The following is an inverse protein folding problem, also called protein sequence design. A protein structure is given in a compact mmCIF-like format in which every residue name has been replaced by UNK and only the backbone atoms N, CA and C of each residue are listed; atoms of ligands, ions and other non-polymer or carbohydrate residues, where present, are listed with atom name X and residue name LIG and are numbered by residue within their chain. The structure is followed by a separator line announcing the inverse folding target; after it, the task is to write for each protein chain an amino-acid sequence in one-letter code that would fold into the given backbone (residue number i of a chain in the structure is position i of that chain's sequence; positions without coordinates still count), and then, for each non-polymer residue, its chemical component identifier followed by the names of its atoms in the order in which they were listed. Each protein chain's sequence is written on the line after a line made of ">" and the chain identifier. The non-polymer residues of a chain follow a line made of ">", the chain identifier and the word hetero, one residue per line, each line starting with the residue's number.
data_IF_198993342017
#
_entry.id   IF_198993342017
#
_cell.length_a   1.000
_cell.length_b   1.000
_cell.length_c   1.000
_cell.angle_alpha   90.00
_cell.angle_beta   90.00
_cell.angle_gamma   90.00
#
_symmetry.space_group_name_H-M   'P 1'
#
loop_
_entity.id
_entity.type
_entity.pdbx_description
1 polymer ?
#
# COMPACT_ATOMS: atom_id res chain seq x y z
N UNK A 1 -4.25 -11.18 -1.36
CA UNK A 1 -2.98 -12.14 -1.13
C UNK A 1 -1.74 -11.65 -1.73
N UNK A 2 -1.04 -11.64 -1.09
CA UNK A 2 0.15 -11.53 -1.48
C UNK A 2 0.85 -12.97 -1.45
N UNK A 3 1.24 -14.17 -2.45
CA UNK A 3 1.93 -14.69 -1.79
C UNK A 3 3.50 -14.76 -1.56
N UNK A 4 3.99 -14.09 -0.55
CA UNK A 4 5.88 -14.45 -0.63
C UNK A 4 6.07 -15.17 -1.19
N UNK A 5 7.51 -15.02 -2.43
CA UNK A 5 8.33 -15.46 -2.52
C UNK A 5 9.02 -15.91 -1.63
N UNK A 6 9.74 -16.99 -2.02
CA UNK A 6 10.25 -18.06 -0.73
C UNK A 6 11.34 -17.28 -0.59
N UNK A 7 12.76 -17.39 1.17
CA UNK A 7 12.99 -16.37 0.94
C UNK A 7 13.90 -15.14 0.09
N UNK A 8 13.89 -14.22 0.63
CA UNK A 8 14.48 -12.59 -0.25
C UNK A 8 15.71 -12.74 -1.06
N UNK A 9 15.74 -13.54 -1.73
CA UNK A 9 17.12 -13.26 -2.60
C UNK A 9 16.65 -13.13 -3.86
N UNK A 10 16.96 -12.00 -4.30
CA UNK A 10 17.13 -11.32 -5.21
C UNK A 10 17.36 -9.45 -4.80
N UNK A 11 17.74 -9.04 -6.07
CA UNK A 11 17.27 -7.92 -6.68
C UNK A 11 15.97 -7.41 -6.79
N UNK A 12 15.91 -6.33 -6.18
CA UNK A 12 14.46 -5.17 -6.35
C UNK A 12 14.62 -4.87 -8.31
N UNK A 13 13.43 -5.95 -8.32
CA UNK A 13 13.61 -6.07 -10.04
C UNK A 13 11.95 -5.77 -10.13
N UNK A 14 11.82 -4.76 -11.23
CA UNK A 14 10.43 -4.15 -11.42
C UNK A 14 9.77 -5.35 -12.47
N UNK A 15 10.23 -6.49 -12.71
CA UNK A 15 10.01 -7.51 -13.63
C UNK A 15 8.75 -8.86 -13.39
N UNK A 16 8.33 -9.28 -13.73
CA UNK A 16 7.69 -10.21 -13.40
C UNK A 16 9.00 -11.39 -12.72
N UNK A 17 8.52 -11.77 -11.25
CA UNK A 17 9.51 -12.86 -10.77
C UNK A 17 9.51 -13.90 -11.60
N UNK A 18 10.70 -14.54 -12.07
CA UNK A 18 10.43 -16.00 -12.51
C UNK A 18 11.10 -17.08 -11.97
N UNK A 19 11.45 -16.30 -10.39
CA UNK A 19 11.93 -17.35 -8.83
C UNK A 19 10.35 -18.30 -8.54
N UNK A 20 9.32 -17.62 -8.89
CA UNK A 20 7.60 -18.02 -8.33
C UNK A 20 8.04 -19.88 -8.61
N UNK A 21 7.93 -20.69 -7.44
CA UNK A 21 7.69 -22.06 -8.45
C UNK A 21 6.02 -22.08 -8.80
N UNK A 22 6.16 -23.13 -10.18
CA UNK A 22 4.83 -23.15 -10.71
C UNK A 22 3.97 -23.34 -9.52
N UNK A 23 4.23 -24.74 -8.69
CA UNK A 23 3.54 -24.65 -7.81
C UNK A 23 2.55 -23.54 -7.02
N UNK A 24 3.21 -22.87 -6.63
CA UNK A 24 2.95 -21.03 -6.07
C UNK A 24 2.31 -20.52 -7.34
N UNK A 25 2.39 -20.56 -8.33
CA UNK A 25 1.36 -20.15 -9.16
C UNK A 25 0.40 -20.44 -8.95
N UNK A 26 0.34 -21.61 -9.59
CA UNK A 26 -0.88 -22.59 -9.79
C UNK A 26 -1.63 -22.19 -8.46
N UNK A 27 -1.48 -22.50 -7.50
CA UNK A 27 -2.10 -21.57 -5.72
C UNK A 27 -2.26 -20.66 -5.89
N UNK A 28 -1.91 -19.49 -6.38
CA UNK A 28 -1.97 -17.96 -6.40
C UNK A 28 -3.11 -17.76 -7.15
N UNK A 29 -2.99 -18.64 -8.50
CA UNK A 29 -4.63 -18.39 -9.59
C UNK A 29 -5.41 -18.95 -8.90
N UNK A 30 -5.88 -20.14 -8.42
CA UNK A 30 -6.41 -20.59 -7.80
C UNK A 30 -7.30 -19.86 -6.12
N UNK A 31 -6.35 -18.98 -5.79
CA UNK A 31 -6.95 -18.49 -4.46
C UNK A 31 -7.46 -17.10 -5.28
N UNK A 32 -6.37 -16.47 -6.05
CA UNK A 32 -7.42 -15.10 -6.66
C UNK A 32 -8.81 -15.22 -7.47
N UNK A 33 -8.95 -16.45 -7.90
CA UNK A 33 -10.51 -16.39 -8.29
C UNK A 33 -11.46 -16.73 -7.46
N UNK A 34 -11.11 -17.48 -6.20
CA UNK A 34 -11.80 -17.51 -4.91
C UNK A 34 -12.13 -16.76 -4.34
N UNK A 35 -11.29 -15.44 -4.31
CA UNK A 35 -11.43 -14.29 -3.51
C UNK A 35 -12.01 -13.31 -4.37
N UNK A 36 -11.93 -13.41 -5.48
CA UNK A 36 -12.51 -12.53 -6.35
C UNK A 36 -14.16 -12.59 -6.90
N UNK A 37 -14.78 -14.07 -6.55
CA UNK A 37 -15.77 -15.07 -6.69
C UNK A 37 -16.93 -14.70 -5.61
N UNK A 38 -15.63 -15.20 -4.33
CA UNK A 38 -16.67 -15.18 -2.74
C UNK A 38 -16.81 -13.77 -2.65
N UNK A 39 -16.01 -12.68 -2.81
CA UNK A 39 -15.96 -11.17 -2.34
C UNK A 39 -16.30 -10.04 -3.43
N UNK A 40 -16.75 -10.33 -4.77
CA UNK A 40 -17.53 -9.48 -5.40
C UNK A 40 -18.86 -8.81 -5.51
N UNK A 41 -19.69 -9.92 -4.84
CA UNK A 41 -20.78 -9.62 -4.00
C UNK A 41 -20.83 -8.27 -2.74
N UNK A 42 -19.99 -8.48 -1.87
CA UNK A 42 -19.55 -6.89 -1.30
C UNK A 42 -19.42 -5.63 -1.77
N UNK A 43 -20.61 -4.78 -1.29
CA UNK A 43 -20.77 -3.35 -1.79
C UNK A 43 -19.32 -2.59 -1.28
N UNK A 44 -18.68 -3.01 0.26
CA UNK A 44 -17.54 -1.91 0.28
C UNK A 44 -16.52 -2.11 -0.52
N UNK A 45 -16.34 -3.43 -0.94
CA UNK A 45 -15.06 -3.54 -1.88
C UNK A 45 -15.36 -2.49 -3.20
N UNK A 46 -14.24 -1.57 -3.41
CA UNK A 46 -14.30 -1.22 -4.59
C UNK A 46 -13.02 -1.17 -5.37
N UNK A 47 -12.17 -1.81 -5.03
CA UNK A 47 -10.76 -2.11 -5.81
C UNK A 47 -10.00 -3.16 -5.48
N UNK A 48 -9.94 -4.12 -6.43
CA UNK A 48 -8.87 -5.46 -6.42
C UNK A 48 -7.82 -4.95 -6.83
N UNK A 49 -6.30 -5.04 -5.91
CA UNK A 49 -5.25 -4.94 -5.96
C UNK A 49 -4.33 -6.57 -6.19
N UNK A 50 -3.96 -6.84 -7.32
CA UNK A 50 -3.40 -7.94 -7.80
C UNK A 50 -2.25 -8.34 -6.94
N UNK A 51 -1.70 -7.72 -7.54
CA UNK A 51 0.06 -7.52 -6.64
C UNK A 51 0.20 -6.82 -5.60
N UNK A 52 1.22 -6.70 -4.57
CA UNK A 52 1.88 -5.33 -3.72
C UNK A 52 3.14 -5.51 -4.65
N UNK A 53 4.19 -4.97 -3.76
CA UNK A 53 5.37 -4.41 -4.01
C UNK A 53 6.12 -5.48 -4.97
N UNK A 54 7.03 -5.10 -5.85
CA UNK A 54 8.05 -5.69 -6.15
C UNK A 54 8.42 -7.33 -6.57
N UNK A 55 8.27 -8.17 -5.43
CA UNK A 55 8.37 -9.34 -5.09
C UNK A 55 7.29 -10.07 -5.68
N UNK A 56 7.54 -11.62 -6.02
CA UNK A 56 6.52 -12.35 -5.55
C UNK A 56 5.38 -12.37 -7.19
N UNK A 57 5.42 -11.03 -8.11
CA UNK A 57 5.19 -10.78 -9.60
C UNK A 57 5.00 -12.13 -10.08
N UNK A 58 4.00 -12.34 -11.23
CA UNK A 58 3.97 -13.27 -11.76
C UNK A 58 3.11 -13.25 -12.95
N UNK A 59 3.44 -13.49 -14.83
CA UNK A 59 2.27 -13.11 -15.41
C UNK A 59 1.34 -11.74 -14.83
N UNK A 60 1.91 -10.80 -14.66
CA UNK A 60 1.32 -9.67 -13.96
C UNK A 60 0.26 -9.68 -14.77
N UNK A 61 0.43 -9.03 -15.88
CA UNK A 61 -0.77 -9.12 -16.98
C UNK A 61 -1.79 -9.47 -17.03
N UNK A 62 -1.11 -10.96 -17.39
CA UNK A 62 -2.58 -12.15 -17.65
C UNK A 62 -3.55 -12.18 -16.07
N UNK A 63 -2.73 -12.13 -15.15
CA UNK A 63 -3.33 -12.43 -13.44
C UNK A 63 -4.45 -10.97 -13.77
N UNK A 64 -3.78 -9.66 -13.96
CA UNK A 64 -4.80 -8.45 -14.24
C UNK A 64 -5.92 -8.38 -14.97
N UNK A 65 -5.51 -9.10 -16.00
CA UNK A 65 -6.67 -9.22 -16.86
C UNK A 65 -7.84 -10.27 -16.83
N UNK A 66 -7.42 -10.98 -15.92
CA UNK A 66 -8.52 -12.60 -15.61
C UNK A 66 -9.62 -11.29 -14.15
N UNK A 67 -8.94 -11.00 -13.49
CA UNK A 67 -9.86 -9.85 -12.62
C UNK A 67 -10.68 -9.06 -13.05
N UNK A 68 -9.92 -8.35 -14.19
CA UNK A 68 -10.89 -7.46 -15.09
C UNK A 68 -12.53 -8.14 -15.32
N UNK A 69 -11.78 -9.80 -16.66
CA UNK A 69 -13.21 -10.26 -16.61
C UNK A 69 -13.83 -10.51 -15.81
N UNK A 70 -13.63 -11.05 -14.41
CA UNK A 70 -14.20 -11.15 -13.49
C UNK A 70 -15.37 -10.82 -12.92
N UNK A 71 -14.55 -9.33 -12.82
CA UNK A 71 -15.26 -8.25 -11.82
C UNK A 71 -15.32 -7.09 -12.66
N UNK A 72 -16.06 -6.65 -14.12
CA UNK A 72 -15.77 -5.37 -14.72
C UNK A 72 -16.28 -4.37 -14.38
N UNK A 73 -16.98 -4.32 -12.59
CA UNK A 73 -17.70 -2.97 -12.22
C UNK A 73 -16.47 -2.52 -11.47
N UNK A 74 -15.67 -3.30 -10.83
CA UNK A 74 -14.70 -2.51 -10.05
C UNK A 74 -12.91 -2.14 -10.35
N UNK A 75 -12.64 -1.50 -9.68
CA UNK A 75 -11.27 -0.70 -10.32
C UNK A 75 -9.95 -2.13 -9.86
N UNK A 76 -9.44 -1.68 -10.56
CA UNK A 76 -8.01 -2.85 -10.42
C UNK A 76 -6.45 -2.14 -10.38
N UNK A 77 -6.20 -2.63 -9.43
CA UNK A 77 -4.48 -1.92 -9.62
C UNK A 77 -3.94 -3.39 -10.10
N UNK A 78 -2.77 -3.56 -10.95
CA UNK A 78 -2.28 -4.52 -11.67
C UNK A 78 -1.31 -4.91 -10.33
N UNK A 79 -0.50 -4.23 -9.46
CA UNK A 79 0.45 -4.13 -8.17
C UNK A 79 1.02 -2.89 -8.03
N UNK A 80 0.64 -2.96 -6.63
CA UNK A 80 0.76 -1.34 -6.41
C UNK A 80 2.61 -1.07 -5.55
N UNK A 81 2.57 -0.09 -5.82
CA UNK A 81 3.90 0.39 -5.70
C UNK A 81 5.04 0.96 -6.18
N UNK A 82 5.71 0.04 -6.65
CA UNK A 82 6.95 0.43 -8.14
C UNK A 82 6.92 0.01 -9.26
N UNK A 83 6.24 -0.88 -9.03
CA UNK A 83 6.30 -1.62 -10.50
C UNK A 83 4.80 -1.27 -11.41
N UNK A 84 4.55 -0.41 -12.74
CA UNK A 84 3.85 -0.30 -13.26
C UNK A 84 3.51 -0.71 -14.53
N UNK A 85 2.79 -1.87 -15.17
CA UNK A 85 2.59 -3.12 -16.03
C UNK A 85 1.73 -2.18 -17.16
N UNK A 86 1.37 -1.16 -17.13
CA UNK A 86 0.02 -0.23 -17.89
C UNK A 86 -1.36 -0.77 -18.21
N UNK A 87 -1.46 -1.61 -17.06
CA UNK A 87 -2.80 -2.62 -17.22
C UNK A 87 -3.59 -2.24 -16.45
N UNK A 88 -4.90 -2.29 -15.94
CA UNK A 88 -5.85 -2.19 -15.07
C UNK A 88 -6.06 -0.63 -15.09
N UNK A 89 -6.68 0.00 -13.89
CA UNK A 89 -7.18 1.45 -14.07
C UNK A 89 -6.41 2.47 -12.93
N UNK A 90 -5.66 1.65 -12.42
CA UNK A 90 -4.97 2.86 -11.19
C UNK A 90 -3.38 2.40 -11.72
N UNK A 91 -2.81 3.94 -11.48
CA UNK A 91 -0.99 3.48 -11.12
C UNK A 91 -1.15 3.93 -9.73
N UNK A 92 -0.38 3.00 -9.03
CA UNK A 92 -0.08 2.80 -7.48
C UNK A 92 1.23 3.15 -7.47
N UNK A 93 1.64 4.14 -6.44
CA UNK A 93 2.71 4.53 -5.98
C UNK A 93 2.50 3.91 -4.09
N UNK A 94 4.15 4.09 -3.92
CA UNK A 94 4.27 3.28 -1.94
C UNK A 94 5.92 4.85 -1.97
N UNK A 95 5.33 5.36 -0.59
CA UNK A 95 6.24 6.30 -0.57
C UNK A 95 6.12 6.89 0.66
N UNK A 96 6.90 7.03 1.30
CA UNK A 96 7.61 7.39 3.08
C UNK A 96 8.30 8.08 2.80
N UNK A 97 7.89 8.63 3.87
CA UNK A 97 6.85 9.38 5.05
C UNK A 97 5.56 10.14 4.30
N UNK A 98 6.69 10.83 3.29
CA UNK A 98 5.49 11.61 2.06
C UNK A 98 4.58 11.02 1.18
N UNK A 99 3.84 11.10 0.92
CA UNK A 99 3.16 11.04 -0.12
C UNK A 99 3.83 10.94 -1.47
N UNK A 100 3.95 11.09 -2.66
CA UNK A 100 4.72 10.89 -4.04
C UNK A 100 3.96 10.39 -4.94
N UNK A 101 3.68 11.34 -6.18
CA UNK A 101 3.25 10.76 -7.73
C UNK A 101 4.55 10.43 -8.28
N UNK A 102 5.08 9.60 -8.71
CA UNK A 102 6.37 9.02 -9.45
C UNK A 102 7.19 8.61 -8.41
N UNK A 103 8.59 7.94 -8.93
CA UNK A 103 9.01 6.88 -8.22
C UNK A 103 10.21 7.45 -8.19
N UNK A 104 10.44 7.52 -6.17
CA UNK A 104 11.35 8.18 -5.18
C UNK A 104 12.58 7.35 -4.92
N UNK A 105 13.16 6.48 -5.75
CA UNK A 105 14.23 5.81 -5.61
C UNK A 105 15.40 5.82 -6.10
N UNK A 106 16.54 6.32 -5.87
CA UNK A 106 17.69 6.41 -6.57
C UNK A 106 17.60 5.00 -7.05
N UNK A 107 17.91 5.33 -8.90
CA UNK A 107 18.36 4.72 -9.68
C UNK A 107 16.97 3.59 -10.38
N UNK A 108 15.78 4.22 -10.32
CA UNK A 108 14.50 3.41 -10.46
C UNK A 108 14.09 4.91 -11.56
N UNK A 109 14.12 4.64 -12.79
CA UNK A 109 13.57 5.49 -13.51
C UNK A 109 12.22 5.93 -13.04
N UNK A 110 12.22 7.29 -13.02
CA UNK A 110 10.83 7.98 -13.01
C UNK A 110 10.33 7.72 -13.77
N UNK A 111 8.96 6.72 -14.50
CA UNK A 111 8.75 6.75 -15.08
C UNK A 111 7.51 7.63 -15.04
N UNK A 112 7.40 9.10 -15.38
CA UNK A 112 6.34 10.10 -15.60
C UNK A 112 5.56 9.45 -16.75
N UNK A 113 4.59 8.66 -16.70
CA UNK A 113 3.76 8.85 -17.37
C UNK A 113 2.31 9.90 -17.27
N UNK A 114 2.86 10.95 -18.32
CA UNK A 114 2.44 12.03 -18.83
C UNK A 114 0.77 12.20 -18.99
N UNK A 115 0.65 10.72 -19.94
CA UNK A 115 -0.54 10.64 -20.99
C UNK A 115 -1.57 9.24 -20.80
N UNK A 116 -1.30 8.61 -19.25
CA UNK A 116 -2.33 7.65 -18.96
C UNK A 116 -3.51 8.07 -18.32
N UNK A 117 -4.60 7.82 -18.72
CA UNK A 117 -5.93 8.15 -18.36
C UNK A 117 -6.36 7.37 -17.26
N UNK A 118 -5.21 7.06 -16.29
CA UNK A 118 -5.50 6.41 -14.83
C UNK A 118 -5.49 6.98 -14.03
N UNK A 119 -6.26 6.40 -13.19
CA UNK A 119 -6.48 7.16 -11.42
C UNK A 119 -5.01 7.21 -11.01
N UNK A 120 -4.17 8.18 -10.40
CA UNK A 120 -3.32 8.41 -9.48
C UNK A 120 -3.68 7.70 -8.55
N UNK A 121 -2.87 6.92 -7.70
CA UNK A 121 -2.84 6.57 -5.99
C UNK A 121 -1.84 6.48 -5.88
N UNK A 122 -1.56 6.74 -4.42
CA UNK A 122 -0.37 6.83 -3.61
C UNK A 122 -1.01 5.48 -2.31
N UNK A 123 -0.43 4.00 -2.74
CA UNK A 123 -1.42 2.85 -2.13
C UNK A 123 -1.01 2.98 -0.66
N UNK A 124 0.42 3.38 -0.35
CA UNK A 124 0.89 2.87 0.81
C UNK A 124 1.78 4.88 1.23
N UNK A 125 1.73 5.07 2.12
CA UNK A 125 2.45 6.78 2.75
C UNK A 125 2.38 5.95 4.11
N UNK A 126 3.04 7.13 4.68
CA UNK A 126 3.25 7.38 6.38
C UNK A 126 4.13 6.39 6.98
N UNK A 127 3.76 5.75 7.19
CA UNK A 127 4.75 5.20 8.05
C UNK A 127 5.36 5.54 9.15
N UNK A 128 4.46 6.33 9.79
CA UNK A 128 5.52 7.04 11.02
C UNK A 128 4.78 6.15 12.40
N UNK A 129 6.47 5.64 12.77
CA UNK A 129 5.98 4.66 14.04
C UNK A 129 6.05 5.27 15.73
N UNK A 130 5.59 4.88 16.10
CA UNK A 130 5.26 5.54 17.66
C UNK A 130 4.89 4.02 18.42
N UNK A 131 6.25 3.35 19.36
CA UNK A 131 6.18 2.59 20.30
C UNK A 131 5.61 2.90 21.84
N UNK A 132 4.47 2.23 22.01
CA UNK A 132 3.80 2.33 23.31
C UNK A 132 3.96 0.93 23.83
N UNK A 133 4.84 1.02 25.10
CA UNK A 133 5.60 0.33 26.16
C UNK A 133 3.76 -0.83 26.86
N UNK A 134 4.24 -1.76 26.29
CA UNK A 134 3.85 -2.52 26.83
C UNK A 134 2.62 -3.08 25.46
N UNK A 135 2.12 -2.60 24.76
CA UNK A 135 1.41 -2.98 23.62
C UNK A 135 1.78 -3.09 22.21
N UNK A 136 2.75 -3.59 22.48
CA UNK A 136 3.53 -3.99 20.86
C UNK A 136 3.61 -5.72 21.05
N UNK A 137 4.01 -5.79 19.49
CA UNK A 137 3.84 -7.51 19.76
C UNK A 137 4.97 -7.85 19.53
N UNK A 138 6.35 -7.42 19.58
CA UNK A 138 7.98 -7.62 20.09
C UNK A 138 7.94 -6.35 20.99
N UNK A 139 9.03 -6.81 21.58
CA UNK A 139 9.40 -6.15 22.75
C UNK A 139 10.69 -4.99 22.76
N UNK A 140 11.08 -5.36 21.81
CA UNK A 140 11.84 -4.12 20.99
C UNK A 140 11.30 -3.33 19.19
N UNK A 141 10.75 -3.14 19.01
CA UNK A 141 10.17 -3.22 17.15
C UNK A 141 10.84 -2.24 16.72
N UNK A 142 11.84 -2.23 15.79
CA UNK A 142 12.58 -1.67 15.29
C UNK A 142 12.52 -0.61 13.75
N UNK A 143 12.52 0.33 13.44
CA UNK A 143 12.07 1.82 12.85
C UNK A 143 11.96 1.15 11.65
N UNK A 144 11.33 1.56 10.94
CA UNK A 144 11.73 0.99 9.43
C UNK A 144 11.73 1.95 8.23
N UNK A 145 10.33 3.26 8.59
CA UNK A 145 10.67 4.03 7.09
C UNK A 145 11.08 5.18 8.01
N UNK A 146 11.15 5.92 9.18
CA UNK A 146 11.53 7.37 9.45
C UNK A 146 12.03 6.89 10.84
N UNK A 147 12.81 7.55 11.84
CA UNK A 147 12.65 7.99 12.95
C UNK A 147 11.18 7.79 13.94
N UNK A 148 11.09 6.79 15.09
CA UNK A 148 9.82 6.93 15.84
C UNK A 148 9.69 8.29 16.08
N UNK A 149 8.54 8.23 16.55
CA UNK A 149 7.76 9.49 17.06
C UNK A 149 7.90 8.95 18.33
N UNK A 150 7.66 10.37 19.61
CA UNK A 150 8.18 9.66 21.03
C UNK A 150 7.11 10.29 21.81
N UNK A 151 5.76 10.68 21.56
CA UNK A 151 4.59 10.84 21.70
C UNK A 151 3.51 10.65 20.55
N UNK A 152 2.03 10.85 21.25
CA UNK A 152 0.45 10.95 21.11
C UNK A 152 0.75 12.12 20.23
N UNK A 153 1.08 13.72 20.63
CA UNK A 153 1.43 15.11 20.60
C UNK A 153 2.14 14.98 18.84
N UNK A 154 3.71 14.04 19.05
CA UNK A 154 4.66 14.13 18.01
C UNK A 154 4.07 13.18 16.28
N UNK A 155 3.26 12.55 16.94
CA UNK A 155 2.66 11.37 15.63
C UNK A 155 1.82 12.43 15.31
N UNK A 156 0.82 12.82 15.96
CA UNK A 156 -0.41 13.38 15.63
C UNK A 156 0.09 14.53 14.86
N UNK A 157 1.34 15.41 14.90
CA UNK A 157 1.57 16.23 14.07
C UNK A 157 2.31 15.90 12.76
N UNK A 158 2.89 14.99 13.04
CA UNK A 158 3.57 14.40 11.84
C UNK A 158 2.63 13.77 10.67
N UNK A 159 1.74 13.19 11.33
CA UNK A 159 0.47 12.73 10.30
C UNK A 159 -0.26 14.19 9.56
N UNK A 160 -0.90 14.56 10.68
CA UNK A 160 -1.17 16.29 10.58
C UNK A 160 -0.42 16.70 8.98
N UNK A 161 0.91 16.93 8.92
CA UNK A 161 1.57 17.24 8.07
C UNK A 161 1.74 16.57 6.55
N UNK A 162 1.72 15.26 6.64
CA UNK A 162 1.81 14.11 5.52
C UNK A 162 0.15 14.15 5.10
N UNK A 163 -0.59 13.91 6.09
CA UNK A 163 -2.12 14.58 5.45
C UNK A 163 -2.90 15.34 4.72
N UNK A 164 -2.02 16.74 5.15
CA UNK A 164 -2.34 18.28 4.39
C UNK A 164 -1.16 17.95 3.31
N UNK A 165 -0.19 17.47 3.26
CA UNK A 165 0.46 17.47 2.11
C UNK A 165 -0.15 16.72 1.24
N UNK A 166 -0.75 15.25 1.49
CA UNK A 166 -1.60 14.15 0.31
C UNK A 166 -2.90 15.43 -0.40
N UNK A 167 -3.72 16.31 0.46
CA UNK A 167 -4.26 17.38 0.28
C UNK A 167 -4.34 18.36 -0.53
N UNK A 168 -3.05 18.24 -0.37
CA UNK A 168 -2.30 19.46 -1.25
C UNK A 168 -2.21 18.72 -3.09
N UNK A 169 -1.40 17.80 -2.80
CA UNK A 169 -1.22 16.99 -4.00
C UNK A 169 -2.94 16.25 -4.96
N UNK A 170 -3.74 16.23 -4.07
CA UNK A 170 -5.13 15.96 -4.76
C UNK A 170 -5.61 17.56 -5.52
N UNK A 171 -5.67 18.57 -5.23
CA UNK A 171 -5.86 19.93 -5.57
C UNK A 171 -4.95 20.02 -6.57
N UNK A 172 -3.65 19.79 -6.75
CA UNK A 172 -2.56 20.00 -7.64
C UNK A 172 -1.81 19.59 -8.38
N UNK A 173 -1.76 18.09 -8.35
CA UNK A 173 -1.08 16.95 -9.16
C UNK A 173 -2.02 15.85 -9.72
N UNK A 174 -3.26 16.09 -9.00
CA UNK A 174 -3.95 14.97 -9.53
C UNK A 174 -4.34 13.86 -9.23
N UNK A 175 -3.88 13.78 -7.69
CA UNK A 175 -3.95 12.75 -7.13
C UNK A 175 -5.36 12.16 -6.02
N UNK A 176 -5.60 11.01 -6.56
CA UNK A 176 -7.28 10.98 -6.96
C UNK A 176 -7.13 9.86 -5.14
N UNK A 177 -6.26 9.61 -4.58
CA UNK A 177 -6.50 8.54 -3.47
C UNK A 177 -5.47 8.60 -2.42
N UNK A 178 -4.67 8.44 -1.20
CA UNK A 178 -4.40 8.23 -0.63
C UNK A 178 -4.27 7.47 0.61
N UNK A 179 -2.98 6.23 1.29
CA UNK A 179 -4.03 5.05 2.06
C UNK A 179 -2.48 5.44 2.81
N UNK A 180 -2.81 6.00 3.89
CA UNK A 180 -2.10 5.66 5.24
C UNK A 180 -1.33 4.26 5.38
N UNK A 181 -0.37 3.99 5.93
CA UNK A 181 -0.08 2.61 6.23
C UNK A 181 0.51 3.29 7.92
N UNK A 182 0.28 2.73 9.00
CA UNK A 182 -0.90 1.83 8.54
C UNK A 182 -2.50 2.09 9.93
N UNK A 183 -3.30 1.13 10.14
CA UNK A 183 -4.81 1.69 10.53
C UNK A 183 -4.35 1.32 12.46
N UNK A 184 -3.62 -0.05 12.22
CA UNK A 184 -3.50 -0.78 13.31
C UNK A 184 -1.78 -1.63 13.45
N UNK A 185 -0.93 -1.68 14.52
CA UNK A 185 0.11 -2.04 14.76
C UNK A 185 0.09 -3.46 14.21
N UNK A 186 1.33 -4.13 13.02
CA UNK A 186 1.42 -5.27 13.16
C UNK A 186 2.69 -6.11 13.04
N UNK A 187 2.80 -7.53 13.83
CA UNK A 187 3.91 -7.96 14.44
C UNK A 187 5.29 -6.65 14.54
N UNK A 188 6.32 -6.54 13.64
CA UNK A 188 7.58 -5.04 13.99
C UNK A 188 7.04 -4.12 13.48
N UNK A 189 5.84 -3.85 12.45
CA UNK A 189 5.28 -2.38 12.17
C UNK A 189 4.78 -2.23 13.44
N UNK A 190 4.86 -0.63 14.02
CA UNK A 190 4.46 0.25 14.51
C UNK A 190 4.18 1.55 14.60
N UNK A 191 4.03 1.27 13.14
CA UNK A 191 3.06 2.27 12.59
C UNK A 191 2.06 2.66 11.83
N UNK A 192 1.38 2.08 13.32
CA UNK A 192 -0.58 2.01 12.82
C UNK A 192 -0.46 3.19 14.07
N UNK A 193 -2.02 3.78 13.53
CA UNK A 193 -2.59 4.74 14.66
C UNK A 193 -3.23 4.05 15.77
N UNK A 194 -3.29 2.80 16.07
CA UNK A 194 -3.39 2.16 16.88
C UNK A 194 -2.65 1.28 17.06
N UNK A 195 -2.47 0.48 18.55
CA UNK A 195 -1.70 -0.23 19.47
C UNK A 195 -2.42 -1.40 18.87
N UNK A 196 -1.20 -2.50 18.37
CA UNK A 196 -1.37 -4.37 18.10
C UNK A 196 -2.86 -4.90 19.06
N UNK A 197 -2.76 -4.36 20.39
CA UNK A 197 -3.58 -5.04 20.74
C UNK A 197 -5.23 -4.32 20.99
N UNK A 198 -5.22 -3.02 20.10
CA UNK A 198 -6.56 -2.26 20.12
C UNK A 198 -6.66 -1.42 21.45
N UNK A 199 -5.84 -1.57 22.18
CA UNK A 199 -6.17 -0.69 23.46
C UNK A 199 -6.30 0.51 23.39
N UNK A 200 -5.10 1.27 22.52
CA UNK A 200 -5.03 2.82 22.61
C UNK A 200 -4.80 3.05 21.05
N UNK A 201 -5.60 4.23 21.54
CA UNK A 201 -5.23 5.17 20.44
C UNK A 201 -3.94 5.94 20.14
N UNK A 202 -3.16 5.79 19.23
CA UNK A 202 -1.97 5.94 19.38
C UNK A 202 -1.93 7.63 18.56
N UNK A 203 -3.14 8.56 18.03
CA UNK A 203 -3.25 9.46 17.82
C UNK A 203 -4.04 10.38 18.15
N UNK A 204 -3.93 11.66 18.44
CA UNK A 204 -5.46 12.40 18.59
C UNK A 204 -6.52 12.84 17.34
N UNK A 205 -7.23 11.90 17.59
CA UNK A 205 -8.40 11.56 16.59
C UNK A 205 -9.12 13.19 16.00
N UNK A 206 -9.56 13.78 17.24
CA UNK A 206 -9.90 14.90 17.16
C UNK A 206 -9.70 16.26 16.41
N UNK A 207 -8.32 15.73 16.21
CA UNK A 207 -6.97 16.71 16.06
C UNK A 207 -6.60 16.51 14.09
N UNK A 208 -7.04 14.97 13.84
CA UNK A 208 -6.78 14.76 12.72
C UNK A 208 -7.91 14.76 11.33
N UNK A 209 -9.47 14.53 12.72
CA UNK A 209 -10.68 14.37 11.86
C UNK A 209 -11.03 15.50 10.52
N UNK A 210 -10.77 16.47 10.86
CA UNK A 210 -10.93 17.98 9.96
C UNK A 210 -10.04 17.99 8.69
N UNK A 211 -9.32 16.90 8.72
CA UNK A 211 -8.54 17.18 7.41
C UNK A 211 -8.14 15.83 6.67
N UNK A 212 -8.89 14.84 7.23
CA UNK A 212 -9.37 13.31 6.30
C UNK A 212 -10.55 13.30 6.26
N UNK A 213 -11.51 13.72 6.72
CA UNK A 213 -13.21 13.85 6.57
C UNK A 213 -13.25 15.37 5.60
N UNK A 214 -12.59 15.14 4.15
CA UNK A 214 -12.58 16.06 3.07
C UNK A 214 -13.88 16.13 2.51
#
# INVERSE_FOLDING_TARGET
>A
VTIPPAPWEGEWNHTDDSRVSERNKANFKIELENVVRSLKNHPSIIQWIVFNENWGQFSTMENTQKVLDMDPNRLVTAASGFTDFEIGHIQDYHSYPYPTIGTWYPGVPTVDYPTTRRIRVVGEYGGIEYNVPGHTWYPNPSGVYDRPATSVEQLTMRFTNIAEWANAMAKQDGLSAAIYTEIADVENETNGLVTYDRKYDKINIGRIRPIIEY
#
